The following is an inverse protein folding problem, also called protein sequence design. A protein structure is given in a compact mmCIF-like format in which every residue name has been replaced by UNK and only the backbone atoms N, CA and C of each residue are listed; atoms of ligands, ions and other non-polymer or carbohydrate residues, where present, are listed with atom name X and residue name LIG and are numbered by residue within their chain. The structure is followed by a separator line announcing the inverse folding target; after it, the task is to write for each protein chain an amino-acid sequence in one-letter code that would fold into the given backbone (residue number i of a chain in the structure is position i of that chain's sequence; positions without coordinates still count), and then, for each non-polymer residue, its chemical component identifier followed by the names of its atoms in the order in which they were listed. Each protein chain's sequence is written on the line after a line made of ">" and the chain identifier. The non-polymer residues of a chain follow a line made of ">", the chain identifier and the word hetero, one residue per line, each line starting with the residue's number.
data_IF_656054593748
#
_entry.id   IF_656054593748
#
_cell.length_a   1.000
_cell.length_b   1.000
_cell.length_c   1.000
_cell.angle_alpha   90.00
_cell.angle_beta   90.00
_cell.angle_gamma   90.00
#
_symmetry.space_group_name_H-M   'P 1'
#
loop_
_entity.id
_entity.type
_entity.pdbx_description
1 polymer ?
#
# COMPACT_ATOMS: atom_id res chain seq x y z
N UNK A 1 12.13 -8.30 12.96
CA UNK A 1 12.51 -8.56 13.95
C UNK A 1 13.84 -9.94 13.06
N UNK A 2 15.19 -10.41 13.85
CA UNK A 2 16.17 -10.98 13.67
C UNK A 2 15.49 -12.43 12.64
N UNK A 3 16.23 -13.23 11.67
CA UNK A 3 16.50 -14.31 10.78
C UNK A 3 16.04 -15.27 12.31
N UNK A 4 14.90 -16.61 12.04
CA UNK A 4 14.77 -17.65 13.38
C UNK A 4 14.12 -17.31 14.63
N UNK A 5 13.41 -15.90 14.23
CA UNK A 5 12.97 -15.39 16.16
C UNK A 5 11.99 -16.16 16.15
N UNK A 6 11.15 -16.31 14.96
CA UNK A 6 9.79 -17.04 14.84
C UNK A 6 10.16 -18.64 13.90
N UNK A 7 9.51 -19.97 14.70
CA UNK A 7 10.34 -20.98 13.76
C UNK A 7 9.13 -21.08 12.27
N UNK A 8 9.46 -21.77 11.45
CA UNK A 8 9.18 -21.31 10.22
C UNK A 8 7.64 -22.64 10.38
N UNK A 9 7.52 -23.47 11.18
CA UNK A 9 6.63 -24.49 11.43
C UNK A 9 5.18 -23.51 11.79
N UNK A 10 5.75 -22.45 12.87
CA UNK A 10 4.46 -21.67 13.18
C UNK A 10 3.70 -20.86 12.16
N UNK A 11 5.22 -19.59 11.41
CA UNK A 11 4.66 -19.49 10.28
C UNK A 11 3.91 -19.80 9.24
N UNK A 12 4.20 -21.14 8.99
CA UNK A 12 3.44 -21.92 8.03
C UNK A 12 2.12 -22.19 8.47
N UNK A 13 1.89 -22.32 9.59
CA UNK A 13 0.69 -22.89 10.30
C UNK A 13 -0.36 -21.45 10.45
N UNK A 14 0.14 -20.14 10.50
CA UNK A 14 -0.73 -18.66 10.36
C UNK A 14 -1.10 -19.08 8.88
N UNK A 15 0.06 -19.20 7.88
CA UNK A 15 -0.21 -18.65 6.65
C UNK A 15 -1.06 -19.93 6.26
N UNK A 16 -1.37 -21.19 6.45
CA UNK A 16 -2.27 -21.95 6.28
C UNK A 16 -3.88 -21.60 6.63
N UNK A 17 -3.82 -21.26 7.99
CA UNK A 17 -5.12 -20.67 8.64
C UNK A 17 -5.48 -19.35 7.74
N UNK A 18 -4.58 -18.47 6.89
CA UNK A 18 -4.87 -17.66 6.22
C UNK A 18 -5.38 -18.04 4.74
N UNK A 19 -4.70 -19.09 4.44
CA UNK A 19 -5.44 -19.18 2.57
C UNK A 19 -6.35 -20.07 3.07
N UNK A 20 -6.77 -20.64 3.56
CA UNK A 20 -7.91 -21.58 4.05
C UNK A 20 -9.06 -20.75 4.44
N UNK A 21 -8.57 -19.56 5.43
CA UNK A 21 -10.22 -18.87 5.41
C UNK A 21 -10.42 -17.75 4.39
N UNK A 22 -9.41 -17.12 3.30
CA UNK A 22 -9.59 -16.80 2.27
C UNK A 22 -10.78 -17.63 1.32
N UNK A 23 -9.81 -19.02 0.95
CA UNK A 23 -10.91 -19.55 -0.02
C UNK A 23 -11.51 -20.16 0.70
N UNK A 24 -12.03 -20.26 1.52
CA UNK A 24 -14.13 -20.11 2.25
C UNK A 24 -14.50 -19.22 2.37
N UNK A 25 -13.90 -18.26 2.43
CA UNK A 25 -14.94 -16.72 2.09
C UNK A 25 -14.94 -16.09 1.06
N UNK A 26 -13.91 -17.29 -0.38
CA UNK A 26 -13.93 -16.30 -1.40
C UNK A 26 -15.34 -16.98 -2.18
N UNK A 27 -15.51 -16.53 -3.43
CA UNK A 27 -16.66 -16.62 -4.48
C UNK A 27 -16.18 -17.47 -5.65
N UNK A 28 -16.05 -18.96 -5.30
CA UNK A 28 -15.86 -19.40 -6.65
C UNK A 28 -16.09 -19.10 -8.07
N UNK A 29 -14.72 -18.40 -8.80
CA UNK A 29 -14.83 -17.99 -10.27
C UNK A 29 -14.56 -16.67 -10.38
N UNK A 30 -14.60 -16.24 -9.12
CA UNK A 30 -14.29 -14.27 -9.40
C UNK A 30 -12.80 -13.59 -8.40
N UNK A 31 -12.84 -13.87 -7.14
CA UNK A 31 -11.68 -13.58 -6.62
C UNK A 31 -10.96 -14.77 -5.59
N UNK A 32 -9.81 -15.81 -5.90
CA UNK A 32 -9.81 -16.69 -4.87
C UNK A 32 -9.47 -16.51 -3.64
N UNK A 33 -8.95 -15.48 -2.76
CA UNK A 33 -9.02 -15.22 -1.64
C UNK A 33 -9.84 -13.72 -1.28
N UNK A 34 -11.03 -14.21 -0.35
CA UNK A 34 -11.42 -12.86 0.50
C UNK A 34 -11.70 -12.97 1.65
N UNK A 35 -11.38 -11.70 2.30
CA UNK A 35 -11.59 -11.71 3.85
C UNK A 35 -12.20 -10.38 4.56
N UNK A 36 -12.53 -10.75 5.49
CA UNK A 36 -13.90 -9.51 5.91
C UNK A 36 -13.20 -9.00 7.32
N UNK A 37 -13.37 -7.64 7.49
CA UNK A 37 -12.99 -7.09 8.94
C UNK A 37 -13.71 -6.42 9.17
N UNK A 38 -14.31 -6.17 10.67
CA UNK A 38 -16.01 -5.49 11.02
C UNK A 38 -17.19 -5.38 10.10
N UNK A 39 -17.07 -6.87 9.30
CA UNK A 39 -18.48 -6.85 8.44
C UNK A 39 -18.27 -6.33 7.33
N UNK A 40 -17.22 -6.05 7.11
CA UNK A 40 -17.07 -5.60 5.14
C UNK A 40 -15.34 -6.06 4.87
N UNK A 41 -15.59 -6.41 3.25
CA UNK A 41 -14.63 -7.36 2.64
C UNK A 41 -13.85 -5.78 2.02
N UNK A 42 -12.33 -5.46 2.67
CA UNK A 42 -11.68 -4.16 2.47
C UNK A 42 -10.88 -4.74 1.91
N UNK A 43 -10.37 -3.79 0.62
CA UNK A 43 -9.46 -3.99 -0.82
C UNK A 43 -7.86 -3.20 0.12
N UNK A 44 -7.83 -1.79 0.62
CA UNK A 44 -6.71 -1.58 1.07
C UNK A 44 -6.02 -2.14 1.96
N UNK A 45 -4.21 -1.28 1.74
CA UNK A 45 -3.37 -2.43 2.40
C UNK A 45 -3.72 -2.40 4.23
N UNK A 46 -4.43 -1.12 4.82
CA UNK A 46 -4.73 -1.56 6.10
C UNK A 46 -5.65 -2.89 7.05
N UNK A 47 -6.50 -3.01 6.49
CA UNK A 47 -7.25 -3.34 6.31
C UNK A 47 -7.99 -4.91 5.65
N UNK A 48 -7.58 -4.70 4.38
CA UNK A 48 -7.91 -5.68 3.25
C UNK A 48 -6.98 -6.38 2.11
N UNK A 49 -7.40 -7.12 0.77
CA UNK A 49 -6.91 -7.80 0.54
C UNK A 49 -4.94 -7.20 0.00
N UNK A 50 -4.91 -6.01 -0.14
CA UNK A 50 -3.90 -5.76 -0.56
C UNK A 50 -2.77 -5.91 0.85
N UNK A 51 -3.21 -5.73 1.81
CA UNK A 51 -2.36 -5.80 2.72
C UNK A 51 -2.01 -7.36 3.46
N UNK A 52 -3.16 -8.34 2.67
CA UNK A 52 -2.90 -9.81 3.15
C UNK A 52 -2.14 -10.28 2.00
N UNK A 53 -2.15 -10.10 1.02
CA UNK A 53 -1.47 -10.41 -0.51
C UNK A 53 0.31 -9.94 0.12
N UNK A 54 0.14 -8.39 0.17
CA UNK A 54 1.72 -8.15 1.00
C UNK A 54 2.24 -8.63 1.81
N UNK A 55 1.57 -9.20 2.72
CA UNK A 55 2.40 -10.04 3.64
C UNK A 55 2.88 -11.67 3.08
N UNK A 56 1.42 -12.17 2.99
CA UNK A 56 1.77 -13.65 2.25
C UNK A 56 2.98 -13.83 0.96
N UNK A 57 3.11 -12.38 0.20
CA UNK A 57 4.00 -12.94 -0.77
C UNK A 57 5.57 -12.67 -0.27
N UNK A 58 5.55 -12.61 1.29
CA UNK A 58 7.16 -12.33 1.93
C UNK A 58 7.31 -14.06 2.64
N UNK A 59 5.79 -14.55 2.32
CA UNK A 59 5.99 -15.99 3.13
C UNK A 59 6.78 -17.95 2.22
N UNK A 60 6.92 -18.47 2.26
CA UNK A 60 6.98 -19.66 1.81
C UNK A 60 5.67 -20.34 1.10
N UNK A 61 4.76 -19.63 -0.16
CA UNK A 61 3.76 -20.17 -0.76
C UNK A 61 3.85 -21.99 -1.69
N UNK A 62 2.94 -22.64 -1.19
CA UNK A 62 2.61 -23.75 -2.44
C UNK A 62 2.11 -22.91 -3.70
N UNK A 63 2.40 -23.72 -4.72
CA UNK A 63 2.67 -23.60 -6.28
C UNK A 63 1.05 -22.71 -6.01
N UNK A 64 -0.02 -23.79 -5.75
CA UNK A 64 -1.04 -23.54 -5.71
C UNK A 64 -2.13 -21.91 -4.86
N UNK A 65 -1.08 -21.49 -3.76
CA UNK A 65 -1.14 -20.56 -2.89
C UNK A 65 -0.62 -19.43 -4.14
N UNK A 66 0.10 -19.59 -4.93
CA UNK A 66 0.83 -18.71 -5.45
C UNK A 66 -0.03 -18.09 -6.56
N UNK A 67 -0.62 -19.27 -7.06
CA UNK A 67 -1.67 -19.08 -8.13
C UNK A 67 -3.08 -17.93 -7.42
N UNK A 68 -2.85 -17.93 -6.14
CA UNK A 68 -4.53 -17.61 -5.64
C UNK A 68 -4.07 -16.30 -5.31
N UNK A 69 -2.69 -15.90 -4.76
CA UNK A 69 -2.46 -14.48 -4.19
C UNK A 69 -2.20 -13.46 -5.98
N UNK A 70 -1.89 -14.51 -6.94
CA UNK A 70 -1.55 -13.22 -7.92
C UNK A 70 -3.74 -13.74 -8.56
N UNK A 71 -3.88 -14.71 -8.55
CA UNK A 71 -5.78 -14.27 -9.06
C UNK A 71 -6.31 -13.31 -8.23
N UNK A 72 -5.94 -12.75 -7.06
CA UNK A 72 -6.55 -11.87 -6.16
C UNK A 72 -6.43 -11.10 -6.27
N UNK A 73 -4.31 -10.32 -6.99
CA UNK A 73 -4.28 -9.29 -7.47
C UNK A 73 -4.56 -9.25 -8.47
N UNK A 74 -4.68 -9.47 -9.45
CA UNK A 74 -5.43 -9.70 -10.98
C UNK A 74 -6.71 -9.14 -10.59
N UNK A 75 -7.75 -9.57 -9.96
CA UNK A 75 -8.51 -9.56 -9.75
C UNK A 75 -8.94 -8.34 -9.03
N UNK A 76 -8.18 -7.43 -8.66
CA UNK A 76 -8.12 -5.99 -8.08
C UNK A 76 -7.96 -5.04 -9.01
N UNK A 77 -6.77 -5.41 -9.90
CA UNK A 77 -6.62 -4.54 -10.90
C UNK A 77 -8.20 -4.58 -12.22
N UNK A 78 -8.20 -5.84 -12.50
CA UNK A 78 -9.93 -5.92 -13.45
C UNK A 78 -10.44 -4.85 -13.04
N UNK A 79 -10.76 -4.88 -11.94
CA UNK A 79 -12.13 -4.50 -10.94
C UNK A 79 -11.86 -2.79 -10.02
N UNK A 80 -11.02 -2.01 -10.78
CA UNK A 80 -10.55 -0.81 -9.88
C UNK A 80 -11.55 0.17 -10.64
N UNK A 81 -11.13 1.21 -10.19
CA UNK A 81 -12.69 2.31 -10.46
C UNK A 81 -11.66 2.75 -12.49
N UNK A 82 -13.05 3.35 -13.06
CA UNK A 82 -12.67 3.92 -14.27
C UNK A 82 -11.37 5.32 -14.19
N UNK A 83 -11.12 5.94 -13.25
CA UNK A 83 -9.84 6.96 -12.48
C UNK A 83 -8.82 6.01 -12.39
N UNK A 84 -8.55 4.98 -12.22
CA UNK A 84 -7.34 4.00 -12.43
C UNK A 84 -7.17 3.72 -10.57
N UNK A 85 -7.88 4.23 -9.51
CA UNK A 85 -7.89 3.79 -8.49
C UNK A 85 -8.87 2.49 -8.04
N UNK A 86 -8.78 2.50 -6.75
CA UNK A 86 -9.24 1.08 -5.90
C UNK A 86 -10.36 1.34 -5.30
N UNK A 87 -11.33 0.79 -5.28
CA UNK A 87 -12.76 0.50 -4.21
C UNK A 87 -11.87 0.51 -2.96
N UNK A 88 -12.87 1.40 -1.96
CA UNK A 88 -12.33 0.58 -0.29
C UNK A 88 -12.81 -0.50 -0.04
N UNK A 89 -13.48 -1.31 -0.33
CA UNK A 89 -13.96 -2.25 0.12
C UNK A 89 -14.92 -2.85 -1.11
N UNK A 90 -15.37 -4.36 -1.73
CA UNK A 90 -16.41 -5.09 -1.88
C UNK A 90 -17.84 -3.62 -2.54
N UNK A 91 -18.17 -3.91 -3.46
CA UNK A 91 -19.47 -3.08 -3.76
C UNK A 91 -19.14 -1.68 -3.48
N UNK A 92 -18.45 -1.23 -3.11
CA UNK A 92 -17.82 0.56 -2.83
C UNK A 92 -17.90 1.28 -4.44
N UNK A 93 -19.07 1.88 -4.38
CA UNK A 93 -19.03 2.89 -5.83
C UNK A 93 -18.13 4.36 -5.43
N UNK A 94 -17.87 4.43 -4.32
CA UNK A 94 -17.26 5.85 -3.75
C UNK A 94 -15.40 5.96 -4.03
N UNK A 95 -15.52 6.35 -5.70
CA UNK A 95 -13.99 7.02 -5.70
C UNK A 95 -13.77 8.32 -4.99
N UNK A 96 -13.19 8.13 -3.78
CA UNK A 96 -12.61 9.17 -3.25
C UNK A 96 -11.18 9.42 -2.49
N UNK A 97 -11.14 7.73 -1.77
CA UNK A 97 -10.05 7.81 -1.28
C UNK A 97 -8.76 7.39 -2.03
N UNK A 98 -7.77 8.09 -1.70
CA UNK A 98 -6.60 7.73 -2.35
C UNK A 98 -5.26 7.74 -0.79
N UNK A 99 -5.71 7.02 0.01
CA UNK A 99 -4.62 7.08 0.83
C UNK A 99 -4.05 5.30 0.99
N UNK A 100 -2.87 5.06 1.68
CA UNK A 100 -2.28 3.86 2.58
C UNK A 100 -3.36 2.60 2.59
N UNK A 101 -4.14 3.21 3.40
CA UNK A 101 -5.23 2.18 3.85
C UNK A 101 -6.20 2.47 3.24
N UNK A 102 -6.71 2.96 2.78
CA UNK A 102 -7.87 2.73 1.49
C UNK A 102 -7.59 3.38 -0.29
N UNK A 103 -6.99 2.47 -0.89
CA UNK A 103 -7.07 3.09 -2.47
C UNK A 103 -5.84 2.85 -2.87
N UNK A 104 -5.20 3.33 -4.20
CA UNK A 104 -4.21 3.30 -4.71
C UNK A 104 -3.07 2.95 -4.07
N UNK A 105 -2.69 4.23 -2.80
CA UNK A 105 -1.25 4.36 -2.28
C UNK A 105 -0.85 2.75 -1.89
N UNK A 106 -1.87 1.74 -0.94
CA UNK A 106 -2.01 0.84 -0.92
C UNK A 106 -1.51 -0.05 -1.07
N UNK A 107 -2.42 -0.37 -2.40
CA UNK A 107 -2.31 -1.55 -3.15
C UNK A 107 -1.18 -1.22 -4.09
N UNK A 108 -0.35 0.02 -4.50
CA UNK A 108 0.24 0.36 -5.47
C UNK A 108 1.74 -0.32 -4.70
N UNK A 109 1.63 -0.17 -3.36
CA UNK A 109 3.56 -0.55 -2.82
C UNK A 109 2.79 -1.97 -2.42
N UNK A 110 1.52 -2.94 -3.03
CA UNK A 110 1.57 -4.47 -3.21
C UNK A 110 1.94 -4.43 -4.58
N UNK A 111 1.44 -3.87 -5.29
CA UNK A 111 1.95 -4.43 -7.15
C UNK A 111 3.62 -4.37 -7.41
N UNK A 112 3.69 -3.15 -6.58
CA UNK A 112 5.34 -3.22 -6.84
C UNK A 112 6.25 -4.55 -6.46
N UNK A 113 6.02 -4.83 -4.96
CA UNK A 113 6.81 -6.11 -4.45
C UNK A 113 5.55 -7.43 -4.97
N UNK A 114 4.84 -7.73 -5.91
CA UNK A 114 4.31 -8.32 -6.71
C UNK A 114 5.14 -8.38 -7.72
N UNK A 115 5.43 -7.51 -8.19
CA UNK A 115 6.41 -7.04 -8.87
C UNK A 115 7.63 -7.86 -9.59
N UNK A 116 8.20 -7.59 -7.91
CA UNK A 116 9.30 -7.67 -7.35
C UNK A 116 9.69 -9.51 -7.73
N UNK A 117 8.58 -10.07 -6.45
CA UNK A 117 8.53 -11.82 -6.11
C UNK A 117 7.99 -12.63 -7.25
N UNK A 118 6.80 -11.99 -8.81
CA UNK A 118 6.72 -12.60 -9.46
C UNK A 118 7.54 -12.59 -10.78
N UNK A 119 7.91 -11.37 -11.16
CA UNK A 119 8.68 -11.01 -12.23
C UNK A 119 7.37 -10.83 -13.17
N UNK A 120 6.36 -10.59 -13.04
CA UNK A 120 5.12 -10.64 -14.55
C UNK A 120 5.08 -9.02 -14.67
N UNK A 121 5.28 -8.91 -15.91
CA UNK A 121 4.75 -7.23 -16.49
C UNK A 121 3.69 -6.41 -16.15
N UNK A 122 2.54 -7.35 -15.81
CA UNK A 122 1.00 -7.01 -15.46
C UNK A 122 0.92 -6.45 -14.01
N UNK A 123 2.05 -6.79 -12.83
CA UNK A 123 1.68 -6.34 -11.88
C UNK A 123 2.72 -5.13 -12.06
N UNK A 124 3.85 -4.73 -12.52
CA UNK A 124 4.55 -3.72 -12.91
C UNK A 124 3.76 -2.49 -13.63
N UNK A 125 2.82 -2.66 -14.49
CA UNK A 125 2.24 -1.96 -15.36
C UNK A 125 1.18 -1.28 -14.42
N UNK A 126 0.27 -2.22 -13.37
CA UNK A 126 -0.53 -2.04 -12.98
C UNK A 126 0.09 -0.97 -11.37
N UNK A 127 1.32 -1.03 -11.20
CA UNK A 127 1.83 -0.40 -10.21
C UNK A 127 2.08 0.78 -10.63
N UNK A 128 2.54 0.78 -11.53
CA UNK A 128 2.65 2.37 -12.46
C UNK A 128 1.29 3.20 -12.67
N UNK A 129 0.07 2.79 -13.27
CA UNK A 129 -0.62 3.01 -13.49
C UNK A 129 -1.49 3.36 -12.43
N UNK A 130 -1.41 2.76 -10.81
CA UNK A 130 -2.06 2.98 -9.85
C UNK A 130 -1.19 4.25 -8.74
N UNK A 131 0.50 4.60 -9.41
CA UNK A 131 1.26 5.57 -9.18
C UNK A 131 0.51 7.00 -10.07
N UNK A 132 0.16 6.58 -10.93
CA UNK A 132 -0.69 8.07 -11.80
C UNK A 132 -1.47 8.64 -11.04
N UNK A 133 -1.89 7.89 -10.46
CA UNK A 133 -3.06 7.96 -9.47
C UNK A 133 -2.76 8.94 -8.20
N UNK A 134 -1.87 8.45 -7.73
CA UNK A 134 -1.40 8.86 -6.45
C UNK A 134 -0.69 10.49 -6.76
N UNK A 135 0.25 10.40 -8.09
CA UNK A 135 0.67 11.54 -8.62
C UNK A 135 -0.05 13.20 -8.77
N UNK A 136 -1.70 12.15 -9.44
CA UNK A 136 -2.81 13.35 -9.74
C UNK A 136 -3.57 13.71 -8.47
N UNK A 137 -3.71 12.55 -7.77
CA UNK A 137 -5.20 12.48 -6.23
C UNK A 137 -4.18 13.04 -5.40
N UNK A 138 -2.73 12.37 -5.11
CA UNK A 138 -2.39 11.80 -3.57
C UNK A 138 -1.84 13.24 -2.88
N UNK A 139 -1.82 14.43 -3.24
CA UNK A 139 -1.37 15.64 -2.48
C UNK A 139 -2.57 16.28 -1.36
N UNK A 140 -3.02 15.22 -0.58
CA UNK A 140 -3.89 15.09 0.44
C UNK A 140 -3.47 16.50 1.52
N UNK A 141 -5.28 16.89 1.68
CA UNK A 141 -5.14 17.85 2.99
C UNK A 141 -4.66 17.18 4.44
N UNK A 142 -4.17 16.62 4.38
CA UNK A 142 -3.82 16.06 5.67
C UNK A 142 -1.99 15.59 5.75
N UNK A 143 -1.00 15.71 6.69
CA UNK A 143 0.25 15.82 6.83
C UNK A 143 0.24 13.33 6.95
N UNK A 144 0.41 12.74 7.86
CA UNK A 144 0.70 11.84 8.26
C UNK A 144 0.60 10.65 7.22
N UNK A 145 1.19 9.16 7.74
CA UNK A 145 1.68 8.43 6.60
C UNK A 145 0.35 7.26 6.56
N UNK A 146 -0.84 7.32 7.28
CA UNK A 146 -1.96 6.27 6.51
C UNK A 146 -2.64 6.74 5.63
N UNK A 147 -2.90 7.90 5.54
CA UNK A 147 -3.92 8.72 4.54
C UNK A 147 -3.49 10.22 5.14
N UNK A 148 -2.22 10.58 4.18
CA UNK A 148 -1.54 11.91 4.68
C UNK A 148 -0.49 12.12 2.86
N UNK A 149 0.05 13.26 2.94
CA UNK A 149 0.78 13.16 1.92
C UNK A 149 2.15 12.31 2.02
N UNK A 150 2.76 12.11 3.55
CA UNK A 150 3.59 11.66 3.81
C UNK A 150 3.76 9.95 3.48
N UNK A 151 2.60 9.59 3.71
CA UNK A 151 2.27 8.00 3.16
C UNK A 151 2.13 7.73 1.74
N UNK A 152 1.80 9.03 0.95
CA UNK A 152 1.67 8.23 -0.55
C UNK A 152 3.01 9.03 -1.23
N UNK A 153 4.10 9.72 -0.60
CA UNK A 153 5.35 9.79 -0.82
C UNK A 153 6.07 8.40 -0.99
N UNK A 154 5.70 7.45 -0.59
CA UNK A 154 6.67 6.16 -0.23
C UNK A 154 5.87 5.47 -1.73
N UNK A 155 4.83 5.83 -2.24
CA UNK A 155 4.53 5.11 -3.45
C UNK A 155 5.82 5.91 -4.41
N UNK A 156 6.18 6.44 -4.99
CA UNK A 156 6.98 7.22 -5.24
C UNK A 156 8.48 6.59 -5.27
N UNK A 157 8.77 6.56 -3.95
CA UNK A 157 10.00 5.62 -3.41
C UNK A 157 10.14 4.77 -4.34
N UNK A 158 8.90 3.60 -3.64
CA UNK A 158 8.71 2.29 -4.45
C UNK A 158 8.67 2.21 -5.57
N UNK A 159 8.38 2.84 -6.49
CA UNK A 159 8.44 2.65 -8.14
C UNK A 159 9.85 3.54 -8.14
N UNK A 160 10.28 4.18 -7.59
CA UNK A 160 11.61 4.40 -7.95
C UNK A 160 12.58 3.09 -7.88
N UNK A 161 12.39 2.49 -6.61
CA UNK A 161 13.48 1.20 -6.39
C UNK A 161 13.17 -0.19 -6.93
N UNK A 162 11.32 -0.30 -7.26
CA UNK A 162 11.57 -1.00 -8.59
C UNK A 162 12.01 -1.02 -10.11
N UNK A 163 11.83 0.35 -10.35
CA UNK A 163 12.23 0.67 -11.49
C UNK A 163 13.24 1.51 -12.26
N UNK A 164 13.99 2.16 -11.25
CA UNK A 164 15.62 2.92 -11.28
C UNK A 164 15.39 4.23 -12.29
N UNK A 165 14.16 4.03 -12.27
CA UNK A 165 13.13 5.78 -13.35
C UNK A 165 13.38 6.88 -12.66
N UNK A 166 14.37 7.43 -12.29
CA UNK A 166 14.60 9.10 -11.37
C UNK A 166 13.10 10.03 -11.39
N UNK A 167 12.21 9.80 -12.93
CA UNK A 167 11.28 10.45 -12.17
C UNK A 167 10.30 10.18 -11.32
N UNK A 168 10.51 8.87 -10.46
CA UNK A 168 9.77 8.53 -9.52
C UNK A 168 10.60 9.26 -8.09
N UNK A 169 11.64 9.22 -8.55
CA UNK A 169 12.37 10.26 -6.92
C UNK A 169 12.34 11.53 -7.51
N UNK A 170 11.99 12.39 -8.45
CA UNK A 170 11.32 13.46 -8.65
C UNK A 170 10.12 13.80 -8.09
N UNK A 171 9.01 12.83 -8.51
CA UNK A 171 7.79 12.62 -7.85
C UNK A 171 7.92 12.87 -6.16
N UNK A 172 8.78 12.04 -5.47
CA UNK A 172 8.65 11.55 -4.05
C UNK A 172 9.70 13.06 -3.55
N UNK A 173 10.64 13.58 -4.39
CA UNK A 173 10.95 15.05 -4.17
C UNK A 173 10.00 16.38 -3.73
N UNK A 174 9.00 16.20 -4.92
CA UNK A 174 7.85 16.99 -4.94
C UNK A 174 6.83 17.09 -3.87
N UNK A 175 6.81 16.04 -3.17
CA UNK A 175 5.75 15.73 -1.82
C UNK A 175 6.65 16.42 -1.25
N UNK A 176 8.02 15.52 -1.00
CA UNK A 176 8.53 16.31 0.53
C UNK A 176 8.94 17.56 0.43
N UNK A 177 9.29 17.75 -0.40
CA UNK A 177 9.19 19.72 -0.56
C UNK A 177 8.33 20.19 -0.25
N UNK A 178 6.72 19.81 -1.10
CA UNK A 178 5.47 20.97 -0.36
C UNK A 178 4.94 20.44 1.50
N UNK A 179 5.64 19.11 1.82
CA UNK A 179 5.59 19.05 3.57
C UNK A 179 6.46 20.00 3.72
N UNK A 180 7.85 20.23 3.49
CA UNK A 180 8.70 21.04 4.34
C UNK A 180 8.34 22.63 3.75
N UNK A 181 7.92 23.07 3.16
CA UNK A 181 7.82 24.26 2.81
C UNK A 181 5.93 24.62 3.28
N UNK A 182 5.44 24.03 2.80
CA UNK A 182 3.57 24.21 3.23
C UNK A 182 3.56 23.30 4.48
N UNK A 183 3.15 22.19 5.14
CA UNK A 183 2.78 21.34 5.76
C UNK A 183 2.75 22.19 7.42
N UNK A 184 3.52 22.66 7.97
CA UNK A 184 3.44 23.69 9.28
C UNK A 184 2.29 24.56 9.34
N UNK A 185 2.27 25.89 8.44
CA UNK A 185 1.38 26.83 7.72
C UNK A 185 0.20 26.39 7.79
N UNK A 186 0.59 25.36 6.89
CA UNK A 186 -1.25 24.95 5.97
C UNK A 186 -1.79 23.73 8.05
N UNK A 187 -1.02 23.47 8.61
CA UNK A 187 -2.02 22.83 9.79
C UNK A 187 -2.05 23.60 10.81
N UNK A 188 -1.42 25.21 11.51
CA UNK A 188 -1.81 25.90 12.06
C UNK A 188 -2.89 26.79 11.33
N UNK A 189 -2.78 27.12 10.28
CA UNK A 189 -4.19 27.69 9.32
C UNK A 189 -5.59 26.73 9.18
N UNK A 190 -5.23 25.54 9.63
CA UNK A 190 -6.58 24.73 9.60
C UNK A 190 -6.84 23.78 8.33
N UNK A 191 -6.21 24.31 7.54
CA UNK A 191 -6.32 23.36 6.22
C UNK A 191 -5.55 22.58 5.25
N UNK A 192 -4.51 21.80 6.36
CA UNK A 192 -4.62 20.72 6.64
C UNK A 192 -4.46 19.59 7.63
N UNK A 193 -5.07 18.91 8.00
CA UNK A 193 -5.25 18.17 8.57
C UNK A 193 -3.88 17.27 9.72
N UNK A 194 -3.35 17.74 10.56
CA UNK A 194 -2.26 17.52 11.84
C UNK A 194 -2.39 16.30 12.33
N UNK A 195 -3.16 15.45 12.09
CA UNK A 195 -3.67 13.73 12.61
C UNK A 195 -4.45 14.41 14.32
N UNK A 196 -4.72 13.42 14.15
CA UNK A 196 -5.42 13.34 15.92
C UNK A 196 -4.82 13.21 17.05
N UNK A 197 -3.94 12.38 16.46
CA UNK A 197 -2.43 12.18 17.87
C UNK A 197 -1.30 12.87 16.62
N UNK A 198 -1.40 13.96 17.08
CA UNK A 198 -0.35 15.05 16.03
C UNK A 198 1.14 14.54 16.02
N UNK A 199 1.95 14.28 17.12
CA UNK A 199 2.79 13.64 17.10
C UNK A 199 3.37 12.45 17.06
N UNK A 200 2.07 11.30 16.64
CA UNK A 200 2.18 10.19 16.41
C UNK A 200 3.13 9.74 15.03
N UNK A 201 3.31 8.33 14.49
CA UNK A 201 4.10 8.02 13.33
C UNK A 201 3.15 8.00 12.11
N UNK A 202 2.24 7.27 12.66
CA UNK A 202 1.32 6.92 11.38
C UNK A 202 -0.05 8.17 11.17
N UNK A 203 0.01 8.88 12.00
CA UNK A 203 -1.39 10.15 11.59
C UNK A 203 -0.80 11.53 11.89
N UNK A 204 0.35 11.42 12.29
CA UNK A 204 1.00 13.15 12.76
C UNK A 204 2.03 12.78 12.33
N UNK A 205 3.21 14.44 12.53
CA UNK A 205 4.17 14.66 12.31
C UNK A 205 5.42 14.09 12.27
N UNK A 206 5.26 13.37 13.39
CA UNK A 206 6.04 11.60 13.62
C UNK A 206 6.30 10.93 11.83
N UNK A 207 5.40 10.86 11.72
CA UNK A 207 5.68 9.90 10.19
C UNK A 207 6.29 11.05 8.82
N UNK A 208 5.84 12.38 9.07
CA UNK A 208 6.55 12.91 7.97
C UNK A 208 8.11 13.10 8.26
N UNK A 209 8.71 13.38 9.63
CA UNK A 209 9.76 13.04 10.01
C UNK A 209 10.19 11.81 9.65
N UNK A 210 9.53 11.10 9.62
CA UNK A 210 10.36 9.41 9.41
C UNK A 210 10.66 9.65 7.92
N UNK A 211 9.27 10.19 6.84
CA UNK A 211 9.50 10.38 5.77
C UNK A 211 10.72 11.21 5.88
N UNK A 212 10.87 11.93 5.84
CA UNK A 212 12.58 12.65 5.58
C UNK A 212 13.31 12.00 5.61
N UNK A 213 13.53 11.35 7.12
CA UNK A 213 15.24 10.51 6.98
C UNK A 213 14.99 9.73 6.03
N UNK A 214 14.00 9.00 5.57
CA UNK A 214 13.98 7.78 4.74
C UNK A 214 14.39 8.53 3.07
N UNK A 215 14.38 9.88 3.12
CA UNK A 215 14.21 10.28 1.41
C UNK A 215 16.12 11.25 1.58
N UNK A 216 16.84 10.30 2.58
CA UNK A 216 18.07 10.17 2.54
C UNK A 216 19.00 10.30 1.72
N UNK A 217 18.67 8.80 2.09
CA UNK A 217 18.28 7.18 0.73
C UNK A 217 17.49 6.74 0.32
N UNK A 218 17.36 7.27 -0.61
CA UNK A 218 15.76 7.05 -1.66
C UNK A 218 15.71 5.56 -1.95
N UNK A 219 16.90 4.81 -2.22
CA UNK A 219 17.04 3.96 -2.42
C UNK A 219 16.35 2.23 -1.39
N UNK A 220 17.11 2.99 -0.22
CA UNK A 220 16.57 1.61 1.03
C UNK A 220 15.36 2.34 1.78
N UNK A 221 14.79 3.22 1.32
CA UNK A 221 13.46 4.19 2.13
C UNK A 221 12.46 2.72 1.53
N UNK A 222 11.87 2.82 3.20
CA UNK A 222 10.46 1.82 3.20
C UNK A 222 9.59 1.78 3.79
N UNK A 223 7.97 2.02 3.31
CA UNK A 223 6.94 2.45 4.11
C UNK A 223 6.82 1.94 5.40
N UNK A 224 6.95 2.55 6.68
CA UNK A 224 7.08 1.95 7.74
C UNK A 224 5.86 1.07 8.34
N UNK A 225 6.13 -0.21 9.12
CA UNK A 225 5.70 -1.55 9.70
C UNK A 225 4.99 -2.01 8.37
N UNK A 226 5.09 -1.42 7.16
CA UNK A 226 4.29 -2.39 5.78
C UNK A 226 5.37 -3.06 4.83
N UNK A 227 6.18 -2.33 4.20
CA UNK A 227 7.50 -2.71 3.76
C UNK A 227 8.56 -3.16 4.12
N UNK A 228 9.27 -4.27 3.73
CA UNK A 228 10.56 -5.50 4.24
C UNK A 228 11.42 -5.29 3.61
#
# INVERSE_FOLDING_TARGET
>A
MGKDTISTAQMRAVVDEIIKAGRRLANRGRCPLMYEWHGKKYWGAAHGLAGIMHVLMDMELKPDEVEDVKGTLRYMIKNRFPSGNYPSSEGSESDRLVHWCHGAPGVTLTLAKAAEVFGEKEFLQAAVDAGEVVWKRGLLKRVGICHGISGNTYVFLSLYRLTGNVEYLYRAKAFACFLYDRAQKLIAEGKMHGGDRPYSLFEGIGGMTHLFLDMIEPSEARFPAYEL
#
